data_IF_107042537710
#
_entry.id   IF_107042537710
#
_cell.length_a   1.000
_cell.length_b   1.000
_cell.length_c   1.000
_cell.angle_alpha   90.00
_cell.angle_beta   90.00
_cell.angle_gamma   90.00
#
_symmetry.space_group_name_H-M   'P 1'
#
loop_
_entity.id
_entity.type
_entity.pdbx_description
1 polymer ?
#
# COMPACT_ATOMS: atom_id res chain seq x y z
N UNK A 1 2.87 14.08 16.32
CA UNK A 1 3.57 14.75 14.83
C UNK A 1 2.62 15.47 13.79
N UNK A 2 2.42 16.86 13.33
CA UNK A 2 1.97 17.71 12.24
C UNK A 2 2.30 17.42 11.46
N UNK A 3 2.44 16.73 10.32
CA UNK A 3 3.52 16.56 9.18
C UNK A 3 2.31 16.34 8.02
N UNK A 4 2.39 17.94 7.26
CA UNK A 4 1.56 18.26 6.25
C UNK A 4 1.60 16.85 4.88
N UNK A 5 0.97 16.08 4.55
CA UNK A 5 1.09 14.97 3.89
C UNK A 5 0.27 15.50 1.94
N UNK A 6 -0.14 16.41 2.67
CA UNK A 6 -1.06 17.02 0.75
C UNK A 6 -0.45 17.17 -0.15
N UNK A 7 0.37 17.26 -0.40
CA UNK A 7 1.23 17.33 -1.82
C UNK A 7 2.39 16.88 -1.94
N UNK A 8 2.92 16.05 -0.48
CA UNK A 8 4.02 15.30 -0.20
C UNK A 8 4.01 13.85 -0.17
N UNK A 9 4.86 13.15 -0.24
CA UNK A 9 5.13 11.48 -0.47
C UNK A 9 6.14 11.28 1.00
N UNK A 10 4.89 10.48 1.69
CA UNK A 10 5.63 9.60 3.24
C UNK A 10 6.71 9.51 2.84
N UNK A 11 7.18 8.53 1.88
CA UNK A 11 8.89 8.23 1.87
C UNK A 11 9.85 8.92 1.89
N UNK A 12 9.21 10.75 1.10
CA UNK A 12 10.33 11.47 1.19
C UNK A 12 10.46 12.24 2.40
N UNK A 13 9.74 12.46 3.30
CA UNK A 13 9.28 12.92 4.64
C UNK A 13 10.03 11.66 5.78
N UNK A 14 9.70 10.28 5.33
CA UNK A 14 10.37 9.48 6.38
C UNK A 14 12.55 9.45 6.10
N UNK A 15 12.69 9.70 4.83
CA UNK A 15 13.71 9.64 4.51
C UNK A 15 14.58 10.89 4.82
N UNK A 16 13.66 12.10 4.33
CA UNK A 16 14.36 13.38 4.48
C UNK A 16 14.03 13.84 6.14
N UNK A 17 13.63 13.99 6.86
CA UNK A 17 13.61 14.12 8.00
C UNK A 17 13.83 13.20 8.94
N UNK A 18 13.89 12.05 9.18
CA UNK A 18 13.53 10.94 10.42
C UNK A 18 14.43 10.42 9.89
N UNK A 19 15.35 10.17 8.78
CA UNK A 19 16.39 9.44 8.41
C UNK A 19 16.36 7.78 8.23
N UNK A 20 14.59 7.59 7.75
CA UNK A 20 14.19 6.35 7.94
C UNK A 20 14.42 6.05 6.42
N UNK A 21 15.31 5.01 5.93
CA UNK A 21 15.56 4.90 4.82
C UNK A 21 15.02 3.38 3.98
N UNK A 22 13.77 3.31 3.21
CA UNK A 22 13.12 2.36 2.80
C UNK A 22 14.47 1.19 2.18
N UNK A 23 14.46 0.32 2.17
CA UNK A 23 15.45 -0.92 1.86
C UNK A 23 14.49 -1.69 0.88
N UNK A 24 13.47 -2.45 1.58
CA UNK A 24 12.76 -3.67 0.77
C UNK A 24 11.30 -3.46 1.62
N UNK A 25 9.94 -4.87 1.18
CA UNK A 25 8.93 -5.01 2.03
C UNK A 25 8.35 -6.35 1.54
N UNK A 26 7.75 -6.40 2.61
CA UNK A 26 7.03 -7.93 2.43
C UNK A 26 5.92 -7.52 1.49
N UNK A 27 5.19 -8.22 0.57
CA UNK A 27 3.85 -7.56 -0.20
C UNK A 27 2.92 -8.82 0.00
N UNK A 28 1.77 -8.68 0.18
CA UNK A 28 0.69 -9.56 0.05
C UNK A 28 -0.38 -9.14 -0.75
N UNK A 29 -1.09 -10.14 -1.47
CA UNK A 29 -1.75 -9.41 -2.27
C UNK A 29 -2.96 -10.85 -2.29
N UNK A 30 -4.32 -10.12 -1.38
CA UNK A 30 -5.85 -10.88 -1.40
C UNK A 30 -6.83 -10.29 -2.49
N UNK A 31 -7.06 -11.27 -2.99
CA UNK A 31 -8.77 -11.36 -3.02
C UNK A 31 -9.73 -11.09 -2.25
N UNK A 32 -10.69 -9.98 -1.70
CA UNK A 32 -11.15 -10.19 -0.64
C UNK A 32 -12.87 -9.16 -1.37
N UNK A 33 -13.82 -9.31 -0.64
CA UNK A 33 -15.09 -8.64 -0.91
C UNK A 33 -14.83 -7.00 -0.29
N UNK A 34 -15.14 -6.00 -0.92
CA UNK A 34 -15.06 -5.02 -0.15
C UNK A 34 -16.35 -4.70 1.50
N UNK A 35 -15.69 -4.39 1.97
CA UNK A 35 -16.57 -3.82 3.00
C UNK A 35 -17.59 -2.60 2.85
N UNK A 36 -19.34 -2.41 3.21
CA UNK A 36 -19.93 -1.60 2.78
C UNK A 36 -19.15 0.34 2.63
N UNK A 37 -18.42 0.24 3.31
CA UNK A 37 -17.51 1.67 3.82
C UNK A 37 -16.59 1.73 2.24
N UNK A 38 -15.98 0.88 2.19
CA UNK A 38 -15.22 0.70 1.08
C UNK A 38 -15.79 0.79 -0.33
N UNK A 39 -16.77 0.14 -0.67
CA UNK A 39 -17.99 0.19 -1.54
C UNK A 39 -18.47 1.51 -2.26
N UNK A 40 -18.96 2.11 -0.63
CA UNK A 40 -19.39 3.46 -0.28
C UNK A 40 -18.29 4.26 -1.36
N UNK A 41 -17.27 4.76 -0.64
CA UNK A 41 -16.10 5.42 -0.29
C UNK A 41 -15.71 5.74 -2.10
N UNK A 42 -16.05 3.99 -2.93
CA UNK A 42 -14.83 4.48 -4.24
C UNK A 42 -16.54 4.06 -5.33
N UNK A 43 -17.11 4.01 -4.57
CA UNK A 43 -18.31 3.66 -5.66
C UNK A 43 -18.45 2.32 -6.59
N UNK A 44 -18.49 1.49 -5.65
CA UNK A 44 -18.93 0.05 -6.02
C UNK A 44 -20.00 -0.48 -5.48
N UNK A 45 -20.24 -1.49 -6.22
CA UNK A 45 -21.84 -2.00 -5.55
C UNK A 45 -21.76 -2.82 -4.06
N UNK A 46 -22.11 -3.33 -2.70
CA UNK A 46 -21.76 -4.25 -2.17
C UNK A 46 -21.18 -5.46 -2.36
N UNK A 47 -20.00 -5.96 -1.33
CA UNK A 47 -19.75 -6.80 -1.42
C UNK A 47 -18.52 -7.24 -2.58
N UNK A 48 -18.59 -6.38 -3.62
CA UNK A 48 -17.53 -6.38 -5.04
C UNK A 48 -16.14 -6.62 -4.91
N UNK A 49 -15.50 -7.69 -5.57
CA UNK A 49 -14.40 -8.05 -5.50
C UNK A 49 -13.40 -7.19 -5.34
N UNK A 50 -12.41 -6.91 -4.17
CA UNK A 50 -11.02 -6.11 -5.01
C UNK A 50 -10.25 -6.83 -4.19
N UNK A 51 -9.19 -6.19 -4.27
CA UNK A 51 -7.74 -6.59 -4.38
C UNK A 51 -7.58 -5.75 -3.10
N UNK A 52 -7.34 -6.60 -1.57
CA UNK A 52 -6.14 -6.02 -0.48
C UNK A 52 -4.82 -6.41 -0.66
N UNK A 53 -4.42 -5.40 -0.04
CA UNK A 53 -2.53 -5.00 -0.55
C UNK A 53 -2.19 -4.71 0.86
N UNK A 54 -1.02 -4.91 1.57
CA UNK A 54 -0.70 -4.96 2.78
C UNK A 54 1.20 -5.31 2.61
N UNK A 55 1.47 -3.82 2.64
CA UNK A 55 2.87 -4.32 2.14
C UNK A 55 3.85 -4.03 4.13
N UNK A 56 4.49 -4.35 4.60
CA UNK A 56 5.53 -3.98 5.39
C UNK A 56 6.48 -3.68 5.11
N UNK A 57 7.26 -2.51 5.39
CA UNK A 57 8.24 -1.64 4.64
C UNK A 57 9.80 -1.82 5.54
N UNK A 58 10.79 -2.10 5.60
CA UNK A 58 11.76 -2.31 6.17
C UNK A 58 13.09 -1.63 6.05
N UNK A 59 13.83 -1.43 6.69
CA UNK A 59 14.92 -0.35 6.59
C UNK A 59 16.09 -1.28 6.19
N UNK A 60 17.36 -0.74 6.36
CA UNK A 60 18.75 -1.10 6.08
C UNK A 60 19.45 -1.92 6.96
N UNK A 61 18.14 -1.84 8.12
CA UNK A 61 18.49 -2.71 9.78
C UNK A 61 17.76 -3.85 9.76
N UNK A 62 16.67 -4.04 9.07
CA UNK A 62 15.83 -4.54 8.95
C UNK A 62 14.36 -4.55 10.21
N UNK A 63 14.92 -3.34 10.12
CA UNK A 63 13.75 -2.88 11.19
C UNK A 63 12.15 -2.52 10.43
N UNK A 64 10.67 -2.95 10.53
CA UNK A 64 10.22 -2.41 10.17
C UNK A 64 9.49 -0.71 10.53
N UNK A 65 9.53 -0.08 9.09
CA UNK A 65 9.23 1.24 9.32
C UNK A 65 7.37 2.09 8.72
N UNK A 66 7.46 1.13 8.20
CA UNK A 66 5.82 1.56 7.39
C UNK A 66 4.62 0.43 7.31
N UNK A 67 3.66 0.85 7.44
CA UNK A 67 2.76 -0.47 7.72
C UNK A 67 1.91 0.01 6.19
N UNK A 68 1.62 -0.18 5.05
CA UNK A 68 0.33 0.11 4.20
C UNK A 68 -0.73 -0.43 3.93
N UNK A 69 -1.94 -0.57 4.07
CA UNK A 69 -3.08 -1.52 4.00
C UNK A 69 -4.39 -0.55 2.74
N UNK A 70 -4.52 -1.46 1.42
CA UNK A 70 -5.22 -0.80 0.65
C UNK A 70 -6.31 -1.86 0.12
N UNK A 71 -6.86 -1.04 -0.25
CA UNK A 71 -8.09 -2.10 -0.82
C UNK A 71 -8.50 -1.47 -2.96
N UNK A 72 -7.70 -2.14 -3.35
CA UNK A 72 -7.80 -1.84 -4.85
C UNK A 72 -8.91 -2.36 -5.61
N UNK A 73 -9.38 -1.38 -6.71
CA UNK A 73 -10.42 -1.71 -7.65
C UNK A 73 -9.90 -2.72 -9.01
N UNK A 74 -9.58 -3.67 -8.72
CA UNK A 74 -9.78 -5.15 -9.80
C UNK A 74 -10.62 -4.05 -11.46
N UNK A 75 -11.72 -3.76 -11.27
CA UNK A 75 -12.20 -3.42 -12.68
C UNK A 75 -11.72 -1.79 -13.05
N UNK A 76 -10.64 -1.05 -12.27
CA UNK A 76 -10.37 -0.08 -12.87
C UNK A 76 -8.77 0.15 -12.57
N UNK A 77 -8.16 -1.40 -13.17
CA UNK A 77 -6.89 -1.67 -13.33
C UNK A 77 -6.18 -2.83 -12.75
N UNK A 78 -4.89 -3.40 -12.44
CA UNK A 78 -3.92 -4.28 -12.21
C UNK A 78 -2.62 -4.63 -12.04
N UNK A 79 -2.75 -5.42 -11.20
CA UNK A 79 -1.08 -5.07 -10.59
C UNK A 79 -0.27 -6.32 -11.74
N UNK A 80 0.75 -5.61 -12.32
CA UNK A 80 1.46 -6.47 -13.05
C UNK A 80 2.97 -6.80 -12.35
N UNK A 81 3.42 -8.11 -12.51
CA UNK A 81 4.82 -8.16 -11.94
C UNK A 81 5.47 -9.27 -13.16
N UNK A 82 6.77 -8.73 -12.88
CA UNK A 82 7.90 -9.28 -14.09
C UNK A 82 8.75 -10.09 -13.10
N UNK A 83 8.55 -11.57 -13.39
CA UNK A 83 9.23 -12.21 -12.89
C UNK A 83 10.57 -12.53 -14.19
N UNK A 84 11.94 -12.34 -13.63
CA UNK A 84 12.90 -12.40 -14.63
C UNK A 84 13.55 -14.06 -14.00
N UNK A 85 14.14 -14.70 -14.75
CA UNK A 85 14.53 -16.31 -14.37
C UNK A 85 16.04 -15.69 -14.66
N UNK A 86 16.92 -16.11 -13.88
CA UNK A 86 18.33 -16.41 -14.06
C UNK A 86 18.82 -17.96 -14.93
#
# INVERSE_FOLDING_TARGET
>A
LEEDLTDRSLYRLLTERYNLKPQWAEVSLEPVLATDRDAELVGLEPEAPVLLMENITYDVSNRPIDLFISRFRGDKGRVRVRVLRS
#
